data_IF_377217548776
#
_entry.id   IF_377217548776
#
_cell.length_a   1.000
_cell.length_b   1.000
_cell.length_c   1.000
_cell.angle_alpha   90.00
_cell.angle_beta   90.00
_cell.angle_gamma   90.00
#
_symmetry.space_group_name_H-M   'P 1'
#
loop_
_entity.id
_entity.type
_entity.pdbx_description
1 polymer ?
#
# COMPACT_ATOMS: atom_id res chain seq x y z
N UNK A 1 6.87 20.87 -6.01
CA UNK A 1 6.83 20.29 -7.33
C UNK A 1 6.25 20.73 -8.41
N UNK A 2 6.28 20.43 -9.69
CA UNK A 2 5.42 21.24 -10.56
C UNK A 2 4.60 19.93 -11.32
N UNK A 3 3.60 19.96 -11.38
CA UNK A 3 2.44 18.65 -12.12
C UNK A 3 1.91 19.43 -13.48
N UNK A 4 2.18 19.11 -14.07
CA UNK A 4 0.91 19.52 -14.83
C UNK A 4 0.06 17.78 -16.01
N UNK A 5 -1.02 18.50 -15.88
CA UNK A 5 -2.13 17.37 -16.16
C UNK A 5 -3.58 17.75 -16.61
N UNK A 6 -3.92 17.06 -18.04
CA UNK A 6 -5.34 16.90 -18.70
C UNK A 6 -5.82 15.86 -18.04
N UNK A 7 -7.37 16.26 -17.51
CA UNK A 7 -8.84 15.47 -17.01
C UNK A 7 -9.97 15.69 -17.55
N UNK A 8 -10.36 14.81 -18.24
CA UNK A 8 -11.56 14.78 -18.81
C UNK A 8 -12.58 13.65 -18.38
N UNK A 9 -13.59 13.94 -17.58
CA UNK A 9 -14.86 12.92 -17.04
C UNK A 9 -14.26 12.12 -15.99
N UNK A 10 -13.58 12.70 -15.46
CA UNK A 10 -12.40 11.84 -14.39
C UNK A 10 -13.16 12.30 -12.91
N UNK A 11 -13.13 11.98 -12.06
CA UNK A 11 -14.45 11.87 -10.93
C UNK A 11 -13.29 12.51 -10.03
N UNK A 12 -13.42 13.54 -8.97
CA UNK A 12 -12.48 14.70 -8.28
C UNK A 12 -11.36 14.18 -6.90
N UNK A 13 -12.08 12.68 -6.62
CA UNK A 13 -10.82 12.02 -5.49
C UNK A 13 -9.48 11.44 -6.30
N UNK A 14 -9.81 11.00 -7.91
CA UNK A 14 -9.29 10.57 -8.61
C UNK A 14 -8.30 11.41 -9.49
N UNK A 15 -8.73 12.84 -9.40
CA UNK A 15 -7.67 13.81 -9.71
C UNK A 15 -6.68 13.89 -8.28
N UNK A 16 -6.92 13.98 -7.46
CA UNK A 16 -6.45 14.39 -6.39
C UNK A 16 -5.62 13.27 -6.01
N UNK A 17 -6.05 11.97 -6.03
CA UNK A 17 -5.09 10.52 -6.34
C UNK A 17 -4.27 11.32 -6.86
N UNK A 18 -4.29 11.11 -8.16
CA UNK A 18 -3.61 10.95 -9.48
C UNK A 18 -2.39 12.05 -9.53
N UNK A 19 -2.72 13.27 -8.77
CA UNK A 19 -1.70 14.68 -8.66
C UNK A 19 -0.62 13.86 -7.30
N UNK A 20 -1.44 13.96 -6.44
CA UNK A 20 -0.72 13.03 -5.19
C UNK A 20 0.55 11.40 -5.61
N UNK A 21 -0.13 10.68 -6.13
CA UNK A 21 0.59 10.16 -7.08
C UNK A 21 1.73 10.26 -7.85
N UNK A 22 2.14 11.50 -8.77
CA UNK A 22 2.43 11.80 -9.65
C UNK A 22 3.92 12.98 -8.67
N UNK A 23 3.24 13.64 -7.21
CA UNK A 23 3.71 14.26 -6.33
C UNK A 23 4.82 13.07 -5.99
N UNK A 24 3.99 12.12 -5.04
CA UNK A 24 5.15 11.36 -4.36
C UNK A 24 6.15 10.27 -5.90
N UNK A 25 6.26 9.94 -6.98
CA UNK A 25 7.29 9.61 -7.57
C UNK A 25 8.27 10.99 -7.94
N UNK A 26 7.81 12.09 -8.06
CA UNK A 26 9.09 12.91 -8.20
C UNK A 26 9.83 13.67 -6.90
N UNK A 27 8.88 13.41 -5.40
CA UNK A 27 9.98 13.47 -4.46
C UNK A 27 9.83 12.45 -3.48
N UNK A 28 9.50 11.18 -3.40
CA UNK A 28 9.68 10.36 -3.01
C UNK A 28 8.95 9.83 -1.44
N UNK A 29 8.74 11.30 -1.39
CA UNK A 29 7.38 11.57 -0.44
C UNK A 29 6.14 10.63 -0.25
N UNK A 30 5.40 10.08 0.54
CA UNK A 30 4.14 9.41 0.69
C UNK A 30 3.08 10.70 1.54
N UNK A 31 2.59 10.98 0.37
CA UNK A 31 0.85 11.88 0.65
C UNK A 31 -0.17 11.84 1.22
N UNK A 32 -0.72 11.90 2.09
CA UNK A 32 -1.83 11.64 3.15
C UNK A 32 -2.81 12.33 2.50
N UNK A 33 -4.30 12.34 2.42
CA UNK A 33 -5.45 12.99 2.18
C UNK A 33 -6.53 12.67 3.38
N UNK A 34 -6.39 14.09 4.37
CA UNK A 34 -7.85 13.79 5.45
C UNK A 34 -8.63 14.94 5.15
N UNK A 35 -10.12 14.86 5.19
CA UNK A 35 -10.42 15.73 5.54
C UNK A 35 -11.34 16.36 6.83
N UNK A 36 -11.02 17.34 7.34
CA UNK A 36 -11.11 18.18 8.49
C UNK A 36 -11.96 18.83 8.82
N UNK A 37 -13.12 19.16 9.66
CA UNK A 37 -14.21 20.63 9.72
C UNK A 37 -13.34 21.96 8.80
N UNK A 38 -12.19 22.43 8.68
CA UNK A 38 -11.69 23.56 7.92
C UNK A 38 -11.49 23.12 6.57
N UNK A 39 -11.83 21.69 5.89
CA UNK A 39 -11.39 21.35 4.60
C UNK A 39 -10.08 20.57 4.31
N UNK A 40 -10.15 20.03 3.43
CA UNK A 40 -9.04 19.12 2.61
C UNK A 40 -7.12 20.00 3.74
N UNK A 41 -6.99 18.62 4.28
CA UNK A 41 -5.28 18.34 4.62
C UNK A 41 -4.67 17.46 3.68
N UNK A 42 -3.98 18.03 3.35
CA UNK A 42 -2.58 16.94 2.33
C UNK A 42 -1.67 17.42 3.57
N UNK A 43 -0.99 15.82 3.68
CA UNK A 43 0.37 15.99 4.68
C UNK A 43 1.14 15.24 4.10
N UNK A 44 2.34 15.24 4.07
CA UNK A 44 3.52 13.70 4.28
C UNK A 44 3.42 12.72 5.32
N UNK A 45 3.21 11.51 4.90
CA UNK A 45 2.80 10.42 5.50
C UNK A 45 4.36 10.52 5.95
N UNK A 46 4.28 10.57 7.37
CA UNK A 46 5.34 10.14 8.16
C UNK A 46 5.01 9.52 9.27
N UNK A 47 6.00 8.73 10.55
CA UNK A 47 6.12 8.27 11.52
C UNK A 47 5.47 9.32 12.56
N UNK A 48 4.06 9.08 13.02
CA UNK A 48 3.67 9.78 14.03
C UNK A 48 4.54 10.25 15.03
N UNK A 49 5.10 11.52 15.72
CA UNK A 49 5.30 11.83 16.70
C UNK A 49 5.38 11.51 18.12
N UNK A 50 3.67 11.20 18.05
CA UNK A 50 2.73 10.52 19.66
C UNK A 50 2.18 9.69 18.95
N UNK A 51 2.83 8.18 18.77
CA UNK A 51 2.19 6.95 18.42
C UNK A 51 1.67 6.32 19.50
N UNK A 52 -0.11 6.08 19.46
CA UNK A 52 -0.32 5.24 20.85
C UNK A 52 0.64 3.81 20.48
N UNK A 53 0.77 3.25 21.71
CA UNK A 53 1.00 1.82 22.24
C UNK A 53 -0.23 0.74 22.21
N UNK A 54 0.07 -0.01 21.64
CA UNK A 54 -1.11 -0.96 21.72
C UNK A 54 -0.75 -2.33 22.59
N UNK A 55 -1.31 -2.39 23.54
CA UNK A 55 -0.79 -3.83 24.20
C UNK A 55 -1.75 -4.80 24.40
N UNK A 56 -1.74 -6.00 24.25
CA UNK A 56 -2.74 -7.15 25.09
C UNK A 56 -3.23 -7.15 26.46
N UNK A 57 -2.50 -6.28 27.01
CA UNK A 57 -2.69 -6.69 28.71
C UNK A 57 -3.44 -4.96 28.80
N UNK A 58 -3.70 -4.28 28.22
CA UNK A 58 -4.17 -2.68 28.44
C UNK A 58 -5.39 -2.52 27.22
N UNK A 59 -4.94 -1.95 26.08
CA UNK A 59 -5.99 -1.60 25.00
C UNK A 59 -6.24 -2.27 24.18
N UNK A 60 -5.29 -3.43 23.71
CA UNK A 60 -5.56 -4.28 22.82
C UNK A 60 -6.24 -5.74 23.13
N UNK A 61 -7.37 -5.37 22.26
CA UNK A 61 -8.53 -6.42 22.43
C UNK A 61 -8.37 -7.80 21.97
N UNK A 62 -7.92 -8.02 20.25
CA UNK A 62 -7.68 -8.90 19.56
C UNK A 62 -6.86 -8.29 18.58
N UNK A 63 -6.17 -9.19 17.87
CA UNK A 63 -5.33 -9.11 17.13
C UNK A 63 -5.23 -10.32 15.98
N UNK A 64 -5.77 -10.12 14.62
CA UNK A 64 -5.75 -10.90 13.59
C UNK A 64 -4.25 -10.84 12.33
N UNK A 65 -3.64 -11.44 11.72
CA UNK A 65 -2.82 -11.49 10.96
C UNK A 65 -3.71 -12.37 9.96
N UNK A 66 -3.60 -12.13 8.35
CA UNK A 66 -4.24 -12.84 7.72
C UNK A 66 -2.94 -12.84 6.53
N UNK A 67 -2.22 -13.53 5.89
CA UNK A 67 -1.45 -13.70 5.06
C UNK A 67 -1.72 -14.46 3.63
N UNK A 68 -2.05 -13.70 2.64
CA UNK A 68 -2.04 -13.68 0.92
C UNK A 68 -1.28 -13.86 0.11
N UNK A 69 -0.57 -15.66 -0.13
CA UNK A 69 -0.01 -16.01 -1.12
C UNK A 69 -0.47 -16.02 -2.47
N UNK A 70 -1.98 -15.13 -2.80
CA UNK A 70 -2.63 -15.66 -3.83
C UNK A 70 -1.95 -14.89 -5.42
N UNK A 71 -1.35 -13.66 -5.51
CA UNK A 71 -0.77 -12.67 -5.70
C UNK A 71 0.58 -12.67 -6.55
N UNK A 72 1.48 -13.97 -5.47
CA UNK A 72 2.42 -14.22 -5.42
C UNK A 72 3.10 -14.07 -7.09
N UNK A 73 4.24 -13.02 -7.38
CA UNK A 73 4.77 -13.48 -9.07
C UNK A 73 6.43 -13.12 -8.65
N UNK A 74 7.45 -14.46 -8.47
CA UNK A 74 8.48 -14.55 -8.44
C UNK A 74 9.40 -14.86 -9.47
N UNK A 75 8.75 -15.14 -10.54
CA UNK A 75 9.16 -15.07 -11.91
C UNK A 75 8.30 -14.83 -13.01
N UNK A 76 9.21 -13.88 -13.62
CA UNK A 76 8.99 -13.19 -14.62
C UNK A 76 9.22 -13.25 -16.32
N UNK A 77 8.47 -14.57 -16.92
CA UNK A 77 9.32 -14.21 -18.76
C UNK A 77 8.87 -13.40 -19.13
N UNK A 78 10.22 -12.61 -20.04
CA UNK A 78 9.98 -12.23 -21.26
C UNK A 78 9.67 -12.85 -22.70
N UNK A 79 8.93 -12.31 -23.65
CA UNK A 79 9.09 -13.15 -24.81
C UNK A 79 8.93 -11.67 -26.03
N UNK A 80 9.44 -11.69 -27.07
CA UNK A 80 8.96 -10.93 -28.29
C UNK A 80 7.85 -10.79 -28.57
N UNK A 81 7.46 -10.07 -29.63
CA UNK A 81 6.78 -9.83 -30.68
C UNK A 81 5.40 -11.45 -30.90
N UNK A 82 6.51 -12.01 -31.79
CA UNK A 82 6.64 -13.16 -32.29
C UNK A 82 6.29 -14.46 -31.46
N UNK A 83 6.33 -14.14 -29.93
CA UNK A 83 6.21 -15.33 -29.02
C UNK A 83 7.44 -16.02 -28.65
N UNK A 84 8.36 -15.45 -28.89
CA UNK A 84 9.55 -16.30 -28.76
C UNK A 84 10.16 -15.76 -27.74
N UNK A 85 10.36 -16.81 -26.63
CA UNK A 85 11.16 -16.43 -25.40
C UNK A 85 12.30 -16.18 -25.26
N UNK A 86 12.63 -14.75 -24.95
CA UNK A 86 13.90 -14.60 -24.71
C UNK A 86 14.71 -14.40 -23.67
N UNK A 87 14.41 -14.07 -22.14
CA UNK A 87 14.74 -14.12 -20.99
C UNK A 87 13.63 -14.15 -19.66
N UNK A 88 14.03 -14.31 -19.20
CA UNK A 88 13.77 -14.43 -17.33
C UNK A 88 13.79 -13.48 -16.13
N UNK A 89 13.33 -13.13 -15.54
CA UNK A 89 13.94 -12.36 -14.18
C UNK A 89 12.89 -12.72 -12.95
N UNK A 90 13.61 -12.88 -12.08
CA UNK A 90 13.18 -13.63 -11.07
C UNK A 90 14.07 -13.98 -10.21
N UNK A 91 13.06 -14.07 -8.20
CA UNK A 91 14.18 -14.59 -7.53
C UNK A 91 14.37 -15.56 -7.10
N UNK A 92 15.74 -16.59 -7.23
CA UNK A 92 15.38 -18.23 -6.30
C UNK A 92 14.79 -18.70 -5.47
N UNK A 93 15.24 -17.61 -4.14
CA UNK A 93 15.02 -17.99 -2.71
C UNK A 93 13.32 -18.01 -3.04
N UNK A 94 12.45 -16.79 -3.30
CA UNK A 94 10.63 -17.44 -3.39
C UNK A 94 10.76 -17.95 -4.31
N UNK A 95 11.00 -18.87 -5.28
CA UNK A 95 11.07 -19.73 -5.84
C UNK A 95 11.21 -20.97 -5.10
N UNK A 96 12.07 -21.12 -4.55
CA UNK A 96 12.25 -22.51 -3.44
C UNK A 96 11.52 -22.38 -2.54
N UNK A 97 10.99 -21.69 -1.91
CA UNK A 97 10.12 -21.23 -0.76
C UNK A 97 8.41 -21.48 -1.40
N UNK A 98 8.27 -21.16 -2.66
CA UNK A 98 6.69 -21.05 -2.96
C UNK A 98 6.11 -21.78 -3.98
N UNK A 99 7.59 -22.25 -4.63
CA UNK A 99 7.42 -22.79 -6.44
C UNK A 99 7.75 -22.03 -7.34
N UNK A 100 7.47 -21.89 -8.48
CA UNK A 100 7.25 -21.07 -9.83
C UNK A 100 6.43 -20.62 -9.70
N UNK A 101 5.63 -19.13 -9.79
CA UNK A 101 5.00 -18.20 -9.64
C UNK A 101 5.30 -17.23 -11.15
N UNK A 102 4.89 -17.90 -12.30
CA UNK A 102 5.62 -16.82 -13.25
C UNK A 102 4.14 -15.97 -13.71
N UNK A 103 5.01 -14.79 -14.22
CA UNK A 103 4.00 -13.92 -14.82
C UNK A 103 4.81 -13.53 -16.38
N UNK A 104 4.21 -13.21 -17.33
CA UNK A 104 4.52 -13.07 -18.69
C UNK A 104 4.50 -12.09 -19.28
N UNK A 105 5.78 -11.41 -19.50
CA UNK A 105 5.82 -9.74 -20.77
C UNK A 105 5.61 -10.12 -22.17
N UNK A 106 5.17 -9.50 -22.57
CA UNK A 106 6.05 -9.83 -24.26
C UNK A 106 6.13 -7.59 -24.73
N UNK A 107 7.58 -7.98 -25.20
CA UNK A 107 8.57 -6.84 -25.57
C UNK A 107 8.25 -6.59 -27.18
N UNK A 108 7.52 -5.47 -27.15
CA UNK A 108 7.20 -4.74 -28.64
C UNK A 108 8.38 -4.18 -29.12
N UNK A 109 9.03 -4.03 -29.75
CA UNK A 109 10.19 -2.88 -30.61
C UNK A 109 9.91 -1.68 -30.79
N UNK A 110 8.40 -1.79 -30.94
CA UNK A 110 8.05 -0.40 -31.12
C UNK A 110 7.54 0.71 -29.90
N UNK A 111 7.78 0.21 -29.11
CA UNK A 111 7.20 0.71 -27.39
C UNK A 111 8.52 0.95 -26.59
N UNK A 112 8.31 2.61 -26.04
CA UNK A 112 9.14 3.07 -25.05
C UNK A 112 8.75 2.91 -23.85
N UNK A 113 8.67 1.95 -23.74
CA UNK A 113 8.83 1.00 -22.45
C UNK A 113 9.60 -0.10 -21.87
N UNK A 114 10.36 0.64 -20.89
CA UNK A 114 11.23 -0.02 -20.41
C UNK A 114 10.86 -1.61 -19.87
N UNK A 115 11.44 -2.91 -20.32
CA UNK A 115 10.65 -4.15 -20.17
C UNK A 115 10.88 -4.66 -19.09
N UNK A 116 12.06 -4.14 -18.30
CA UNK A 116 13.04 -4.93 -17.46
C UNK A 116 12.56 -4.37 -16.06
N UNK A 117 12.21 -2.95 -16.20
CA UNK A 117 11.96 -2.21 -15.21
C UNK A 117 9.91 -2.39 -14.86
N UNK A 118 9.43 -2.65 -16.07
CA UNK A 118 8.24 -3.41 -15.61
C UNK A 118 8.19 -4.86 -15.14
N UNK A 119 8.88 -6.05 -15.28
CA UNK A 119 9.00 -6.87 -14.77
C UNK A 119 10.01 -6.86 -13.33
N UNK A 120 10.36 -5.92 -13.40
CA UNK A 120 11.11 -5.99 -11.65
C UNK A 120 9.77 -5.59 -10.98
N UNK A 121 8.73 -4.24 -11.63
CA UNK A 121 7.66 -3.68 -11.02
C UNK A 121 7.16 -5.08 -10.63
N UNK A 122 6.86 -5.86 -11.50
CA UNK A 122 5.88 -7.18 -11.53
C UNK A 122 6.24 -7.93 -9.85
N UNK A 123 7.37 -8.14 -9.87
CA UNK A 123 8.69 -8.70 -9.04
C UNK A 123 8.30 -8.53 -7.31
N UNK A 124 8.48 -6.57 -7.43
CA UNK A 124 8.29 -6.15 -6.33
C UNK A 124 6.69 -6.11 -5.73
N UNK A 125 5.85 -5.70 -6.84
CA UNK A 125 4.29 -6.01 -5.87
C UNK A 125 3.61 -7.32 -6.23
N UNK A 126 4.48 -8.18 -6.72
CA UNK A 126 4.07 -9.54 -6.58
C UNK A 126 4.83 -10.53 -5.59
N UNK A 127 4.75 -9.63 -4.31
CA UNK A 127 4.96 -10.19 -3.24
C UNK A 127 3.94 -10.50 -2.08
N UNK A 128 4.13 -11.76 -1.42
CA UNK A 128 3.15 -12.17 -0.33
C UNK A 128 2.87 -11.23 0.78
N UNK A 129 0.99 -10.80 0.67
CA UNK A 129 0.65 -9.87 1.05
C UNK A 129 0.26 -9.86 2.88
N UNK A 130 0.50 -9.13 3.70
CA UNK A 130 0.08 -9.40 4.91
C UNK A 130 -0.86 -8.44 5.58
N UNK A 131 -2.18 -8.19 5.96
CA UNK A 131 -3.11 -7.87 6.51
C UNK A 131 -3.11 -8.23 7.69
N UNK A 132 -3.11 -7.30 9.13
CA UNK A 132 -2.99 -6.99 10.49
C UNK A 132 -4.40 -6.05 10.38
N UNK A 133 -5.26 -6.97 11.03
CA UNK A 133 -6.40 -6.56 11.90
C UNK A 133 -6.63 -6.20 13.83
N UNK A 134 -6.50 -5.39 14.10
CA UNK A 134 -6.70 -5.11 15.73
C UNK A 134 -7.92 -4.63 16.04
N UNK A 135 -8.81 -5.02 17.06
CA UNK A 135 -9.55 -4.42 17.95
C UNK A 135 -8.88 -3.65 19.27
N UNK A 136 -9.40 -2.40 19.10
CA UNK A 136 -8.67 -1.74 20.34
C UNK A 136 -9.72 -1.05 21.26
N UNK A 137 -9.58 -0.86 22.66
CA UNK A 137 -10.20 0.11 22.69
C UNK A 137 -10.41 1.30 22.25
N UNK A 138 -11.44 1.95 22.45
CA UNK A 138 -11.55 3.63 21.36
C UNK A 138 -10.71 4.72 21.98
N UNK A 139 -10.16 5.20 20.70
CA UNK A 139 -9.08 6.39 20.99
C UNK A 139 -9.79 7.34 19.92
N UNK A 140 -9.95 8.55 19.78
CA UNK A 140 -10.12 9.25 18.90
C UNK A 140 -9.13 9.78 18.06
N UNK A 141 -7.91 9.48 18.56
CA UNK A 141 -6.85 9.78 17.64
C UNK A 141 -6.00 8.61 16.67
N UNK A 142 -7.03 7.79 16.73
CA UNK A 142 -6.52 6.39 16.26
C UNK A 142 -7.36 6.00 14.54
N UNK A 143 -6.84 7.58 13.88
CA UNK A 143 -7.44 7.60 12.59
C UNK A 143 -6.22 7.45 11.37
N UNK A 144 -7.09 6.47 10.43
CA UNK A 144 -6.54 6.57 9.15
C UNK A 144 -4.97 7.50 8.68
N UNK A 145 -3.87 6.93 8.41
CA UNK A 145 -2.51 7.64 8.05
C UNK A 145 -2.16 7.92 9.36
N UNK A 146 -2.38 7.98 10.24
CA UNK A 146 -1.60 8.00 11.78
C UNK A 146 -0.58 6.51 12.00
N UNK A 147 0.54 6.55 12.99
CA UNK A 147 0.87 5.37 12.85
C UNK A 147 0.60 4.85 14.65
N UNK A 148 0.76 3.67 14.97
CA UNK A 148 0.41 2.85 16.22
C UNK A 148 2.13 2.24 16.34
N UNK A 149 1.89 1.84 17.34
CA UNK A 149 3.11 0.58 18.37
C UNK A 149 2.41 -0.32 18.33
N UNK A 150 2.69 -1.85 18.16
CA UNK A 150 1.94 -2.71 18.27
C UNK A 150 2.59 -3.78 19.49
N UNK A 151 2.50 -3.86 20.32
CA UNK A 151 3.23 -5.19 21.19
C UNK A 151 2.30 -6.11 21.58
N UNK A 152 2.19 -7.47 20.87
CA UNK A 152 1.63 -8.49 20.60
C UNK A 152 2.21 -9.70 20.78
N UNK A 153 2.22 -10.16 21.81
CA UNK A 153 3.32 -11.63 22.07
C UNK A 153 2.99 -12.63 21.14
N UNK A 154 1.66 -13.19 21.59
CA UNK A 154 0.41 -13.99 21.06
C UNK A 154 0.63 -14.24 19.09
N UNK A 155 0.40 -13.58 18.83
CA UNK A 155 0.86 -13.36 16.93
C UNK A 155 2.01 -13.12 16.77
N UNK A 156 3.26 -12.51 17.30
CA UNK A 156 4.55 -11.91 17.28
C UNK A 156 4.15 -10.20 16.53
N UNK A 157 3.40 -10.03 16.45
CA UNK A 157 3.19 -8.64 16.05
C UNK A 157 3.55 -7.35 16.98
N UNK A 158 4.97 -7.01 16.27
CA UNK A 158 5.87 -6.35 17.21
C UNK A 158 6.19 -4.97 16.59
N UNK A 159 5.89 -4.18 16.75
CA UNK A 159 6.64 -3.21 15.28
C UNK A 159 5.50 -1.78 15.53
N UNK A 160 5.60 -0.50 14.77
CA UNK A 160 5.31 0.87 14.08
C UNK A 160 4.71 0.26 12.80
N UNK A 161 3.39 0.21 12.79
CA UNK A 161 2.21 0.22 11.96
C UNK A 161 1.83 1.54 11.28
N UNK A 162 1.04 1.32 10.34
CA UNK A 162 0.83 2.51 9.51
C UNK A 162 -0.95 2.25 9.87
N UNK A 163 -2.05 2.78 10.19
CA UNK A 163 -3.23 2.41 10.31
C UNK A 163 -3.87 2.81 8.66
N UNK A 164 -4.09 2.12 7.84
CA UNK A 164 -4.85 2.12 6.73
C UNK A 164 -6.20 2.49 6.57
N UNK A 165 -7.08 1.83 7.65
CA UNK A 165 -8.39 1.83 7.90
C UNK A 165 -8.62 2.17 9.04
N UNK A 166 -9.90 2.74 9.59
CA UNK A 166 -10.34 2.62 10.66
C UNK A 166 -11.52 2.62 11.00
N UNK A 167 -12.21 2.01 11.93
CA UNK A 167 -13.95 1.92 12.10
C UNK A 167 -14.00 2.28 13.78
N UNK A 168 -14.89 2.93 13.91
CA UNK A 168 -15.14 3.62 15.52
C UNK A 168 -16.26 3.38 15.35
N UNK A 169 -16.74 2.68 16.66
CA UNK A 169 -17.62 1.91 16.84
C UNK A 169 -18.39 2.48 18.52
N UNK A 170 -19.19 3.15 18.31
CA UNK A 170 -20.12 3.73 20.04
C UNK A 170 -21.26 2.73 20.39
N UNK A 171 -21.14 1.93 21.19
CA UNK A 171 -22.47 0.54 21.57
C UNK A 171 -22.78 0.81 23.14
N UNK A 172 -23.74 1.22 23.44
CA UNK A 172 -24.05 1.54 24.74
C UNK A 172 -22.68 2.80 25.56
N UNK A 173 -22.47 1.83 26.41
CA UNK A 173 -21.05 3.28 27.08
C UNK A 173 -19.28 2.57 26.81
N UNK A 174 -19.67 1.89 25.64
CA UNK A 174 -18.77 1.08 25.01
C UNK A 174 -17.83 2.00 23.93
N UNK A 175 -16.85 2.62 23.92
CA UNK A 175 -16.36 2.95 22.54
C UNK A 175 -14.86 1.92 22.22
N UNK A 176 -15.16 1.62 20.75
CA UNK A 176 -14.03 0.89 20.17
C UNK A 176 -13.88 1.48 18.72
N UNK A 177 -12.34 0.40 18.11
CA UNK A 177 -11.59 1.09 16.99
C UNK A 177 -11.46 -0.52 16.80
N UNK A 178 -11.64 -0.56 15.29
CA UNK A 178 -11.31 -1.85 14.95
C UNK A 178 -10.22 -0.73 13.44
N UNK A 179 -9.60 -1.43 13.62
CA UNK A 179 -7.60 -0.68 12.74
C UNK A 179 -7.43 -2.34 11.66
N UNK A 180 -7.32 -1.57 10.70
CA UNK A 180 -6.27 -2.30 9.13
C UNK A 180 -4.97 -1.70 9.55
N UNK A 181 -4.57 -2.74 9.76
CA UNK A 181 -2.88 -1.78 9.87
C UNK A 181 -2.11 -2.39 8.79
N UNK A 182 -0.34 -1.41 8.49
CA UNK A 182 0.18 -2.03 7.46
C UNK A 182 1.07 -2.01 7.62
N UNK A 183 2.62 -2.94 8.07
CA UNK A 183 4.02 -2.79 8.12
C UNK A 183 5.02 -1.57 7.16
N UNK A 184 4.34 -1.40 6.12
CA UNK A 184 4.95 -0.24 5.07
C UNK A 184 3.55 0.53 5.12
N UNK A 185 4.56 1.97 4.38
CA UNK A 185 3.65 3.15 4.17
C UNK A 185 3.29 2.91 2.70
N UNK A 186 1.88 2.68 2.77
CA UNK A 186 1.82 2.33 1.52
C UNK A 186 0.54 3.75 1.16
N UNK A 187 0.55 4.00 0.08
CA UNK A 187 -0.77 5.05 -0.07
C UNK A 187 -0.82 4.39 -1.59
N UNK A 188 -2.68 4.71 -1.64
CA UNK A 188 -3.46 4.39 -2.82
C UNK A 188 -2.74 5.21 -3.97
N UNK A 189 -2.78 4.66 -4.93
CA UNK A 189 -2.27 5.78 -6.83
C UNK A 189 -3.38 5.54 -7.09
N UNK A 190 -3.32 6.72 -8.34
CA UNK A 190 -3.62 6.37 -9.36
C UNK A 190 -3.21 7.23 -10.78
N UNK A 191 -3.06 6.98 -12.27
CA UNK A 191 -2.80 7.20 -13.09
C UNK A 191 -3.92 7.89 -14.17
N UNK A 192 -5.32 8.22 -13.51
CA UNK A 192 -5.83 8.92 -14.34
C UNK A 192 -5.67 10.14 -14.67
N UNK A 193 -6.35 10.51 -16.12
CA UNK A 193 -5.71 11.69 -16.79
C UNK A 193 -4.94 11.20 -17.88
N UNK A 194 -4.62 12.18 -18.62
CA UNK A 194 -3.39 12.27 -19.27
C UNK A 194 -2.38 13.34 -19.41
N UNK A 195 -1.49 13.53 -20.18
CA UNK A 195 -0.12 14.59 -19.65
C UNK A 195 -0.79 15.95 -20.92
N UNK A 196 -0.30 16.91 -20.56
CA UNK A 196 -0.31 18.06 -21.27
C UNK A 196 0.72 17.57 -22.07
N UNK A 197 0.41 17.29 -23.67
CA UNK A 197 1.89 17.34 -24.69
C UNK A 197 1.50 19.47 -25.06
#
# INVERSE_FOLDING_TARGET
VKISRKFAGVALDKIFETVWTLATQQTEDKYAITYTPKGLLVAVRDVSERSIVLKAESNLMDARTVEDATNIVNSVAIYDADGSFQRRVGTDDAQKLFGMMERHLTENASSDVDIDKEAQKLLDDGVMTQTVTVDVLGDLSLITGQTVVVRENKTGLQGIFWIDADVHTWKRDNYYCKLTLNCRNVVSGSTAGGELT
#
